data_IF_408208068194
#
_entry.id   IF_408208068194
#
_cell.length_a   1.000
_cell.length_b   1.000
_cell.length_c   1.000
_cell.angle_alpha   90.00
_cell.angle_beta   90.00
_cell.angle_gamma   90.00
#
_symmetry.space_group_name_H-M   'P 1'
#
loop_
_entity.id
_entity.type
_entity.pdbx_description
1 polymer ?
#
# COMPACT_ATOMS: atom_id res chain seq x y z
N UNK A 1 8.71 7.64 63.65
CA UNK A 1 8.79 6.94 62.68
C UNK A 1 7.81 7.01 61.34
N UNK A 2 8.67 7.69 60.40
CA UNK A 2 8.10 7.74 58.96
C UNK A 2 6.74 8.19 58.37
N UNK A 3 6.71 9.37 57.90
CA UNK A 3 5.58 9.55 57.26
C UNK A 3 4.98 8.50 55.78
N UNK A 4 3.96 8.65 54.91
CA UNK A 4 3.58 8.96 53.94
C UNK A 4 4.00 7.14 53.13
N UNK A 5 2.32 6.64 52.70
CA UNK A 5 2.32 6.20 51.79
C UNK A 5 2.60 6.90 50.33
N UNK A 6 3.34 6.78 49.30
CA UNK A 6 3.58 7.46 48.05
C UNK A 6 2.62 6.72 46.91
N UNK A 7 1.94 7.31 46.72
CA UNK A 7 0.94 6.65 45.24
C UNK A 7 2.05 7.31 44.23
N UNK A 8 2.88 6.53 43.76
CA UNK A 8 3.32 6.61 42.61
C UNK A 8 2.18 7.18 41.26
N UNK A 9 2.37 8.30 40.81
CA UNK A 9 1.07 8.40 39.68
C UNK A 9 1.81 8.12 38.30
N UNK A 10 1.01 7.20 38.07
CA UNK A 10 1.15 6.96 36.94
C UNK A 10 1.54 8.00 35.21
N UNK A 11 3.06 8.44 35.10
CA UNK A 11 3.04 9.18 34.37
C UNK A 11 2.29 9.27 33.07
N UNK A 12 1.32 9.86 32.71
CA UNK A 12 0.33 9.99 31.72
C UNK A 12 1.33 10.73 30.84
N UNK A 13 1.79 10.33 30.00
CA UNK A 13 2.73 10.89 29.08
C UNK A 13 1.18 10.68 27.65
N UNK A 14 1.34 11.96 27.08
CA UNK A 14 -0.40 12.30 26.43
C UNK A 14 -0.11 11.31 25.49
N UNK A 15 -1.16 10.85 25.51
CA UNK A 15 -1.09 9.92 23.74
C UNK A 15 -1.59 10.34 22.92
N UNK A 16 -0.76 10.31 22.06
CA UNK A 16 -0.68 10.84 20.66
C UNK A 16 -2.32 10.40 20.09
N UNK A 17 -2.73 11.98 19.82
CA UNK A 17 -3.87 12.15 19.41
C UNK A 17 -3.91 11.35 17.61
N UNK A 18 -2.73 11.94 16.73
CA UNK A 18 -2.99 11.43 15.87
C UNK A 18 -2.58 10.02 15.09
N UNK A 19 -2.93 9.43 14.22
CA UNK A 19 -2.81 8.18 14.00
C UNK A 19 -2.35 7.65 13.21
N UNK A 20 -1.27 6.88 13.50
CA UNK A 20 0.14 6.13 12.22
C UNK A 20 -0.61 5.06 11.44
N UNK A 21 -1.01 4.76 10.06
CA UNK A 21 -1.10 4.26 9.20
C UNK A 21 0.89 3.52 8.32
N UNK A 22 0.78 2.23 8.84
CA UNK A 22 2.14 1.58 7.92
C UNK A 22 1.49 1.19 7.14
N UNK A 23 1.81 1.03 5.72
CA UNK A 23 1.85 0.04 4.61
C UNK A 23 2.67 -1.06 4.71
N UNK A 24 2.52 -2.20 5.04
CA UNK A 24 3.67 -3.75 5.63
C UNK A 24 2.86 -4.32 3.83
N UNK A 25 4.93 -4.44 3.51
CA UNK A 25 5.61 -5.11 2.35
C UNK A 25 6.79 -5.79 2.74
N UNK A 26 7.24 -6.40 1.47
CA UNK A 26 8.30 -7.25 1.94
C UNK A 26 9.08 -7.14 2.94
N UNK A 27 9.61 -5.85 3.10
CA UNK A 27 10.41 -5.48 4.28
C UNK A 27 10.32 -5.34 5.70
N UNK A 28 8.44 -5.56 5.89
CA UNK A 28 7.91 -5.23 6.89
C UNK A 28 6.72 -6.49 7.52
N UNK A 29 7.13 -7.90 6.87
CA UNK A 29 5.84 -8.25 6.91
C UNK A 29 6.39 -10.08 7.69
N UNK A 30 7.52 -9.37 8.39
CA UNK A 30 7.95 -10.62 9.94
C UNK A 30 7.30 -9.82 10.98
N UNK A 31 7.71 -10.63 12.08
CA UNK A 31 6.88 -11.01 13.26
C UNK A 31 7.83 -9.73 14.08
N UNK A 32 9.18 -10.20 14.19
CA UNK A 32 9.85 -8.88 14.26
C UNK A 32 9.91 -7.46 14.59
N UNK A 33 9.41 -7.60 12.54
CA UNK A 33 8.93 -6.10 12.37
C UNK A 33 8.12 -5.68 12.27
N UNK A 34 6.63 -6.60 12.27
CA UNK A 34 5.44 -5.85 12.75
C UNK A 34 5.04 -5.38 14.38
N UNK A 35 6.26 -6.61 15.27
CA UNK A 35 6.24 -5.86 16.86
C UNK A 35 6.44 -4.77 16.51
N UNK A 36 8.16 -4.45 15.80
CA UNK A 36 8.92 -3.26 16.27
C UNK A 36 7.83 -2.02 16.07
N UNK A 37 7.14 -2.29 14.51
CA UNK A 37 6.33 -1.34 13.88
C UNK A 37 5.10 -0.80 14.92
N UNK A 38 4.45 -2.02 16.38
CA UNK A 38 3.29 -1.68 17.07
C UNK A 38 3.96 -0.76 17.99
N UNK A 39 5.01 -1.25 18.42
CA UNK A 39 5.73 -0.59 19.48
C UNK A 39 6.62 0.69 19.29
N UNK A 40 6.59 0.81 18.14
CA UNK A 40 7.54 2.62 17.96
C UNK A 40 6.15 3.13 17.48
N UNK A 41 5.03 2.73 17.59
CA UNK A 41 3.47 3.49 17.12
C UNK A 41 2.89 3.07 15.87
N UNK A 42 3.12 2.12 15.47
CA UNK A 42 1.89 1.97 14.48
C UNK A 42 0.68 1.70 14.96
N UNK A 43 -0.56 2.32 14.17
CA UNK A 43 -1.77 2.03 15.01
C UNK A 43 -2.64 1.19 14.15
N UNK A 44 -2.41 1.32 12.64
CA UNK A 44 -3.13 0.45 11.94
C UNK A 44 -1.74 -0.13 10.64
N UNK A 45 -2.28 -1.17 10.43
CA UNK A 45 -1.05 -1.89 9.54
C UNK A 45 -2.43 -2.04 8.00
N UNK A 46 -2.09 -1.03 6.88
CA UNK A 46 -2.28 -0.84 5.80
C UNK A 46 -1.50 -2.29 4.69
N UNK A 47 -2.54 -2.72 3.89
CA UNK A 47 -1.98 -4.15 3.48
C UNK A 47 -2.90 -3.57 2.05
N UNK A 48 -1.73 -3.12 1.03
CA UNK A 48 -1.73 -2.91 -0.38
C UNK A 48 -2.52 -3.97 -1.32
N UNK A 49 -3.48 -4.17 -1.75
CA UNK A 49 -4.16 -5.07 -2.78
C UNK A 49 -3.24 -4.95 -3.93
N UNK A 50 -3.25 -3.89 -4.63
CA UNK A 50 -2.19 -3.69 -6.02
C UNK A 50 -1.26 -4.55 -6.03
N UNK A 51 -0.72 -5.19 -4.54
CA UNK A 51 0.62 -5.57 -4.44
C UNK A 51 0.27 -7.01 -3.24
N UNK A 52 1.47 -7.82 -3.51
CA UNK A 52 1.03 -9.45 -2.70
C UNK A 52 -0.06 -10.34 -2.97
N UNK A 53 -0.56 -11.56 -2.50
CA UNK A 53 -1.38 -12.51 -2.90
C UNK A 53 -2.09 -12.53 -1.71
N UNK A 54 -2.58 -13.18 -1.43
CA UNK A 54 -3.49 -13.59 -0.39
C UNK A 54 -3.20 -14.06 0.99
N UNK A 55 -2.22 -14.56 0.83
CA UNK A 55 -1.34 -15.56 1.43
C UNK A 55 -0.40 -14.78 2.21
N UNK A 56 0.08 -14.05 1.25
CA UNK A 56 0.64 -13.11 1.68
C UNK A 56 0.32 -12.21 3.23
N UNK A 57 -1.03 -11.42 2.50
CA UNK A 57 -1.85 -10.79 3.05
C UNK A 57 -2.52 -11.26 4.39
N UNK A 58 -2.93 -12.87 4.26
CA UNK A 58 -3.19 -13.64 5.72
C UNK A 58 -1.72 -13.74 6.50
N UNK A 59 -0.94 -14.29 6.27
CA UNK A 59 0.23 -14.26 6.66
C UNK A 59 0.37 -12.44 8.14
N UNK A 60 0.34 -11.59 7.11
CA UNK A 60 0.28 -10.12 7.66
C UNK A 60 -0.62 -9.61 9.11
N UNK A 61 -2.06 -10.51 8.44
CA UNK A 61 -3.46 -9.86 9.68
C UNK A 61 -3.18 -11.10 10.49
N UNK A 62 -2.89 -12.50 10.26
CA UNK A 62 -2.64 -13.49 11.90
C UNK A 62 -1.53 -13.04 12.76
N UNK A 63 -0.56 -12.27 11.97
CA UNK A 63 0.71 -12.01 13.24
C UNK A 63 0.07 -10.63 13.97
N UNK A 64 -0.69 -9.63 13.23
CA UNK A 64 -1.34 -8.33 13.73
C UNK A 64 -2.30 -9.16 15.05
N UNK A 65 -3.34 -10.05 15.06
CA UNK A 65 -3.81 -10.95 15.48
C UNK A 65 -3.23 -11.14 16.52
N UNK A 66 -2.35 -11.81 16.34
CA UNK A 66 -1.09 -12.54 17.32
C UNK A 66 -0.55 -11.49 17.96
N UNK A 67 -0.12 -10.36 17.73
CA UNK A 67 0.07 -8.89 18.60
C UNK A 67 -0.68 -8.89 19.25
N UNK A 68 -1.78 -8.43 18.97
CA UNK A 68 -2.84 -7.78 19.98
C UNK A 68 -3.55 -8.69 20.84
N UNK A 69 -3.30 -9.97 20.48
CA UNK A 69 -3.75 -10.63 21.67
C UNK A 69 -2.80 -10.99 23.01
N UNK A 70 -1.48 -10.47 22.68
CA UNK A 70 -0.60 -10.75 23.52
C UNK A 70 -0.07 -9.29 24.09
N UNK A 71 -0.80 -8.11 23.39
CA UNK A 71 -0.39 -6.85 23.85
C UNK A 71 -1.37 -6.61 25.10
N UNK A 72 -0.94 -6.29 26.41
CA UNK A 72 -1.69 -5.83 27.58
C UNK A 72 -1.24 -4.12 27.96
N UNK A 73 -0.90 -3.58 26.88
CA UNK A 73 -0.71 -1.71 27.00
C UNK A 73 -1.71 -1.20 26.47
N UNK A 74 -2.47 -1.29 25.90
CA UNK A 74 -3.78 -1.44 25.21
C UNK A 74 -3.84 0.04 24.09
N UNK A 75 -2.55 -0.78 23.09
CA UNK A 75 -1.80 -0.20 21.82
C UNK A 75 -2.68 -1.21 20.99
N UNK A 76 -3.93 -1.35 20.44
CA UNK A 76 -4.42 -1.99 19.61
C UNK A 76 -4.03 -1.92 18.35
N UNK A 77 -3.71 -2.64 17.16
CA UNK A 77 -3.33 -2.41 15.70
C UNK A 77 -4.50 -2.80 14.82
N UNK A 78 -5.38 -1.70 13.74
CA UNK A 78 -5.96 -1.99 13.32
C UNK A 78 -5.79 -2.36 12.30
N UNK A 79 -6.29 -3.30 11.60
CA UNK A 79 -6.12 -3.81 10.09
C UNK A 79 -6.89 -2.79 9.08
N UNK A 80 -6.06 -2.80 7.39
CA UNK A 80 -6.83 -1.84 6.39
C UNK A 80 -6.74 -2.15 5.40
N UNK A 81 -7.67 -2.48 4.43
CA UNK A 81 -7.37 -3.18 3.40
C UNK A 81 -7.73 -2.23 2.54
N UNK A 82 -6.78 -1.75 1.34
CA UNK A 82 -6.39 -1.11 0.25
C UNK A 82 -6.80 -1.69 -1.07
N UNK A 83 -7.56 -1.31 -1.28
CA UNK A 83 -8.49 -1.62 -2.76
C UNK A 83 -7.67 -1.17 -4.17
N UNK A 84 -6.99 -1.72 -4.52
CA UNK A 84 -6.22 -1.13 -6.11
C UNK A 84 -6.92 -0.31 -7.16
N UNK A 85 -8.63 0.08 -7.02
CA UNK A 85 -9.57 0.48 -7.60
C UNK A 85 -9.23 0.27 -8.88
N UNK A 86 -10.12 1.24 -9.81
CA UNK A 86 -9.61 0.80 -11.65
C UNK A 86 -8.50 1.58 -11.79
N UNK A 87 -7.84 1.23 -12.13
CA UNK A 87 -6.79 1.99 -13.09
C UNK A 87 -6.44 1.18 -14.72
N UNK A 88 -6.59 2.54 -15.58
CA UNK A 88 -5.68 1.86 -16.92
C UNK A 88 -3.88 1.98 -17.20
N UNK A 89 -3.51 0.79 -17.16
CA UNK A 89 -2.15 0.44 -17.50
C UNK A 89 -1.80 -0.45 -18.79
N UNK A 90 -0.60 -0.13 -19.18
CA UNK A 90 0.00 -0.69 -20.05
C UNK A 90 0.20 -2.40 -20.05
N UNK A 91 0.21 -2.62 -20.89
CA UNK A 91 0.35 -4.45 -21.23
C UNK A 91 2.10 -4.23 -20.73
N UNK A 92 2.26 -6.03 -20.39
CA UNK A 92 3.70 -6.12 -20.28
C UNK A 92 4.65 -5.35 -21.74
N UNK A 93 5.62 -4.84 -20.83
CA UNK A 93 6.71 -4.64 -21.95
C UNK A 93 8.22 -5.53 -21.70
N UNK A 94 8.85 -5.90 -23.05
CA UNK A 94 9.94 -6.84 -22.85
C UNK A 94 10.82 -6.25 -22.44
N UNK A 95 11.44 -4.81 -23.58
CA UNK A 95 12.08 -4.32 -22.88
C UNK A 95 11.25 -2.98 -22.41
N UNK A 96 12.08 -1.94 -22.01
CA UNK A 96 11.53 -0.17 -21.84
C UNK A 96 11.34 0.45 -23.00
N UNK A 97 10.55 1.14 -23.32
CA UNK A 97 10.50 2.14 -24.50
C UNK A 97 10.53 3.35 -24.02
N UNK A 98 11.70 3.73 -25.25
CA UNK A 98 11.71 5.43 -24.85
C UNK A 98 10.84 6.26 -25.64
N UNK A 99 10.32 7.14 -25.29
CA UNK A 99 9.22 8.10 -26.31
C UNK A 99 10.38 9.39 -26.47
N UNK A 100 10.07 9.86 -27.90
CA UNK A 100 10.80 10.55 -27.53
C UNK A 100 9.73 11.73 -28.17
N UNK A 101 10.26 13.00 -27.94
CA UNK A 101 8.69 13.87 -28.23
C UNK A 101 8.71 14.47 -29.76
N UNK A 102 7.38 14.67 -30.31
CA UNK A 102 6.60 14.18 -31.81
C UNK A 102 6.97 12.84 -31.93
N UNK A 103 7.01 12.08 -31.13
CA UNK A 103 6.86 10.51 -31.66
C UNK A 103 5.43 10.13 -32.20
N UNK A 104 5.05 9.76 -33.02
CA UNK A 104 3.53 9.02 -32.92
C UNK A 104 3.86 7.79 -32.36
N UNK A 105 2.61 7.69 -31.55
CA UNK A 105 3.08 6.19 -30.55
C UNK A 105 1.46 6.31 -30.00
N UNK A 106 1.27 4.20 -30.36
CA UNK A 106 -0.44 4.12 -30.19
C UNK A 106 -0.36 3.35 -28.94
N UNK A 107 -1.53 3.34 -28.16
CA UNK A 107 -2.06 2.65 -27.36
C UNK A 107 -3.38 1.71 -28.11
N UNK A 108 -3.17 0.50 -27.38
CA UNK A 108 -4.33 -0.65 -28.05
C UNK A 108 -4.96 -1.32 -26.83
N UNK A 109 -6.59 -1.79 -27.35
CA UNK A 109 -6.86 -2.58 -26.62
C UNK A 109 -7.10 -4.10 -27.23
N UNK A 110 -5.98 -4.41 -27.96
CA UNK A 110 -5.38 -5.83 -28.62
C UNK A 110 -4.39 -6.19 -27.77
N UNK A 111 -5.18 -7.32 -26.83
CA UNK A 111 -4.43 -7.67 -25.36
C UNK A 111 -2.79 -8.32 -25.76
N UNK A 112 -1.62 -8.28 -25.47
CA UNK A 112 -0.50 -8.74 -25.90
C UNK A 112 0.38 -8.38 -26.67
N UNK A 113 -0.55 -7.14 -27.24
CA UNK A 113 0.60 -6.11 -28.70
C UNK A 113 1.73 -5.41 -27.61
N UNK A 114 2.86 -5.84 -27.92
CA UNK A 114 4.01 -4.76 -27.87
C UNK A 114 4.88 -4.50 -28.83
N UNK A 115 5.56 -3.52 -29.31
CA UNK A 115 6.36 -3.41 -30.72
C UNK A 115 6.50 -1.88 -30.04
N UNK A 116 7.46 -1.38 -30.85
CA UNK A 116 8.83 0.16 -30.58
C UNK A 116 7.48 1.20 -30.70
N UNK A 117 6.26 1.24 -31.31
CA UNK A 117 5.45 2.03 -31.42
C UNK A 117 4.06 2.09 -31.16
N UNK A 118 3.78 0.84 -30.15
CA UNK A 118 2.31 0.31 -29.75
C UNK A 118 2.92 -0.27 -28.46
N UNK A 119 1.32 -0.34 -27.82
CA UNK A 119 1.55 -0.86 -26.34
C UNK A 119 -0.29 -0.94 -26.07
N UNK A 120 -0.06 -2.43 -25.74
CA UNK A 120 -1.56 -2.66 -25.58
C UNK A 120 -2.20 -1.60 -24.28
N UNK A 121 -2.91 -1.20 -23.81
CA UNK A 121 -3.92 -1.13 -22.63
C UNK A 121 -4.84 -2.25 -21.98
N UNK A 122 -4.82 -2.01 -20.50
CA UNK A 122 -5.76 -2.96 -19.65
C UNK A 122 -7.19 -2.95 -19.51
N UNK A 123 -7.33 -1.94 -20.07
CA UNK A 123 -9.48 -1.03 -20.32
C UNK A 123 -9.46 -1.62 -21.26
N UNK A 124 -10.74 -2.01 -21.54
CA UNK A 124 -11.57 -2.55 -22.91
C UNK A 124 -11.72 -1.56 -23.61
N UNK A 125 -12.46 -0.60 -22.95
CA UNK A 125 -13.53 0.95 -22.88
C UNK A 125 -12.33 1.90 -23.38
N UNK A 126 -11.47 1.76 -23.21
CA UNK A 126 -9.63 2.96 -24.03
C UNK A 126 -10.80 3.81 -24.75
N UNK A 127 -10.79 3.40 -25.96
CA UNK A 127 -10.89 3.66 -27.28
C UNK A 127 -12.60 4.38 -27.38
N UNK A 128 -13.47 4.08 -26.22
CA UNK A 128 -14.54 4.54 -26.42
C UNK A 128 -15.05 6.23 -25.78
N UNK A 129 -13.92 5.85 -24.17
CA UNK A 129 -13.35 6.63 -23.11
C UNK A 129 -12.87 8.46 -23.74
N UNK A 130 -11.76 7.80 -24.70
CA UNK A 130 -10.90 8.95 -25.40
C UNK A 130 -11.69 9.32 -27.22
N UNK A 131 -11.09 11.09 -26.62
CA UNK A 131 -11.54 11.43 -28.17
C UNK A 131 -10.26 12.12 -28.42
N UNK A 132 -10.24 12.77 -29.92
CA UNK A 132 -9.40 13.12 -30.44
C UNK A 132 -8.84 14.71 -29.41
N UNK A 133 -7.52 15.04 -29.15
CA UNK A 133 -7.39 16.06 -28.42
C UNK A 133 -7.35 15.86 -27.24
N UNK A 134 -7.49 14.97 -26.38
CA UNK A 134 -7.47 14.27 -25.07
C UNK A 134 -5.60 14.08 -24.51
N UNK A 135 -5.19 14.25 -23.34
CA UNK A 135 -4.21 14.20 -22.43
C UNK A 135 -4.30 12.86 -22.22
N UNK A 136 -2.91 12.00 -22.62
CA UNK A 136 -2.81 11.06 -22.22
C UNK A 136 -1.46 10.95 -21.21
N UNK A 137 -1.33 10.79 -20.17
CA UNK A 137 -0.15 11.01 -18.80
C UNK A 137 0.31 9.62 -18.43
N UNK A 138 1.19 9.39 -18.97
CA UNK A 138 1.92 8.01 -18.73
C UNK A 138 2.72 7.74 -17.45
N UNK A 139 2.81 7.26 -16.70
CA UNK A 139 4.09 7.08 -15.58
C UNK A 139 3.29 8.52 -14.29
N UNK A 140 2.61 9.11 -14.59
CA UNK A 140 1.97 9.73 -13.62
C UNK A 140 2.82 11.49 -13.83
N UNK A 141 3.61 11.64 -14.54
CA UNK A 141 4.74 12.70 -15.05
C UNK A 141 4.01 13.63 -16.31
#
# INVERSE_FOLDING_TARGET
VSTDATSQAVDATPRRKTKIVCTIGPSTNTREMIWKLAETGMNVARMNMSHGDHQSHQKVIDLVKEYNAQNTDGNTVAIMLDTKGPEVRSGDLPEPIMLAEGQEFNFTIKRGVSTEDTVSVNYDDFISDVEAGDILLVDGE
#
